data_IF_742388023550
#
_entry.id   IF_742388023550
#
_cell.length_a   1.000
_cell.length_b   1.000
_cell.length_c   1.000
_cell.angle_alpha   90.00
_cell.angle_beta   90.00
_cell.angle_gamma   90.00
#
_symmetry.space_group_name_H-M   'P 1'
#
loop_
_entity.id
_entity.type
_entity.pdbx_description
1 polymer ?
#
# COMPACT_ATOMS: atom_id res chain seq x y z
N UNK A 1 -19.84 0.77 -2.79
CA UNK A 1 -19.88 -0.63 -3.32
C UNK A 1 -18.70 -1.15 -3.30
N UNK A 2 -18.46 -2.20 -2.26
CA UNK A 2 -17.84 -3.24 -2.53
C UNK A 2 -17.57 -3.95 -3.78
N UNK A 3 -16.66 -3.75 -4.86
CA UNK A 3 -16.25 -4.61 -6.04
C UNK A 3 -16.76 -6.23 -5.62
N UNK A 4 -17.45 -6.87 -5.98
CA UNK A 4 -17.83 -8.36 -5.57
C UNK A 4 -16.55 -8.86 -6.10
N UNK A 5 -15.56 -9.70 -5.67
CA UNK A 5 -14.08 -10.63 -5.53
C UNK A 5 -14.89 -11.70 -6.88
N UNK A 6 -14.29 -11.58 -8.06
CA UNK A 6 -14.28 -12.43 -9.46
C UNK A 6 -13.19 -13.56 -9.23
N UNK A 7 -13.89 -14.74 -8.22
CA UNK A 7 -12.71 -15.78 -8.07
C UNK A 7 -13.49 -16.78 -9.46
N UNK A 8 -12.38 -17.38 -10.09
CA UNK A 8 -12.36 -18.78 -10.72
C UNK A 8 -11.28 -19.84 -10.04
N UNK A 9 -12.94 -20.83 -9.35
CA UNK A 9 -12.34 -22.02 -8.21
C UNK A 9 -11.35 -23.45 -8.75
N UNK A 10 -11.14 -23.83 -8.16
CA UNK A 10 -10.48 -25.09 -8.34
C UNK A 10 -11.28 -26.16 -8.70
N UNK A 11 -12.70 -26.26 -8.38
CA UNK A 11 -13.55 -27.15 -8.77
C UNK A 11 -14.03 -26.39 -10.14
N UNK A 12 -14.40 -24.81 -10.61
CA UNK A 12 -14.62 -24.35 -11.40
C UNK A 12 -13.42 -24.85 -12.61
N UNK A 13 -12.00 -25.24 -12.27
CA UNK A 13 -11.45 -25.41 -13.30
C UNK A 13 -11.05 -26.97 -13.38
N UNK A 14 -11.84 -27.89 -12.81
CA UNK A 14 -11.66 -29.27 -12.63
C UNK A 14 -10.53 -29.66 -11.87
N UNK A 15 -9.88 -28.80 -10.89
CA UNK A 15 -8.69 -29.34 -10.06
C UNK A 15 -9.09 -30.22 -9.18
N UNK A 16 -8.19 -31.00 -8.59
CA UNK A 16 -8.72 -31.57 -6.93
C UNK A 16 -8.29 -30.44 -5.99
N UNK A 17 -8.39 -30.93 -4.82
CA UNK A 17 -7.41 -30.14 -3.10
C UNK A 17 -6.21 -29.91 -4.04
N UNK A 18 -5.73 -28.80 -3.21
CA UNK A 18 -4.02 -28.29 -3.48
C UNK A 18 -3.31 -28.98 -2.73
N UNK A 19 -2.41 -30.03 -3.84
CA UNK A 19 -1.24 -31.13 -2.84
C UNK A 19 -0.33 -30.26 -2.36
N UNK A 20 0.05 -28.80 -2.14
CA UNK A 20 1.04 -27.91 -1.89
C UNK A 20 0.75 -28.22 -0.14
N UNK A 21 2.31 -27.86 0.61
CA UNK A 21 2.16 -27.75 2.02
C UNK A 21 1.01 -26.46 2.45
N UNK A 22 0.44 -26.78 3.80
CA UNK A 22 -0.02 -26.08 4.70
C UNK A 22 1.27 -25.05 4.86
N UNK A 23 0.29 -23.81 5.00
CA UNK A 23 0.88 -22.12 5.38
C UNK A 23 -0.28 -21.16 6.35
N UNK A 24 -0.28 -20.90 7.26
CA UNK A 24 -1.74 -20.02 7.68
C UNK A 24 -1.25 -18.74 8.13
N UNK A 25 0.36 -18.48 7.68
CA UNK A 25 0.35 -17.13 7.76
C UNK A 25 2.16 -16.68 7.21
N UNK A 26 1.92 -15.43 7.06
CA UNK A 26 3.39 -14.77 5.73
C UNK A 26 3.52 -13.47 6.12
N UNK A 27 4.85 -13.02 5.64
CA UNK A 27 4.85 -10.89 6.18
C UNK A 27 4.08 -10.13 4.83
N UNK A 28 3.50 -11.33 4.20
CA UNK A 28 2.83 -10.76 2.80
C UNK A 28 2.47 -11.65 2.00
N UNK A 29 2.52 -10.74 0.46
CA UNK A 29 2.35 -11.25 -0.59
C UNK A 29 3.30 -10.82 -1.48
N UNK A 30 3.88 -11.76 -2.68
CA UNK A 30 5.05 -11.31 -3.99
C UNK A 30 4.09 -11.37 -4.86
N UNK A 31 4.25 -10.11 -6.02
CA UNK A 31 3.26 -9.81 -7.21
C UNK A 31 4.80 -11.26 -8.28
N UNK A 32 4.22 -11.82 -9.26
CA UNK A 32 4.71 -12.40 -10.22
C UNK A 32 4.02 -11.89 -11.66
N UNK A 33 5.14 -12.54 -12.39
CA UNK A 33 4.37 -12.67 -13.88
C UNK A 33 4.60 -14.01 -14.50
N UNK A 34 4.31 -14.68 -16.03
CA UNK A 34 4.86 -15.65 -16.37
C UNK A 34 6.19 -16.09 -16.91
N UNK A 35 6.54 -15.25 -16.98
CA UNK A 35 8.31 -15.33 -17.71
C UNK A 35 8.41 -15.92 -18.85
N UNK A 36 7.44 -16.06 -19.42
CA UNK A 36 7.26 -16.55 -20.85
C UNK A 36 6.69 -15.79 -21.44
N UNK A 37 6.46 -15.92 -23.50
CA UNK A 37 5.78 -14.75 -24.21
C UNK A 37 4.19 -15.17 -23.50
N UNK A 38 3.57 -14.23 -23.75
CA UNK A 38 2.19 -14.42 -23.56
C UNK A 38 1.26 -13.57 -24.69
N UNK A 39 0.29 -14.33 -25.03
CA UNK A 39 -0.47 -14.00 -26.57
C UNK A 39 -1.36 -13.05 -25.79
N UNK A 40 -1.28 -11.96 -26.83
CA UNK A 40 -2.65 -10.61 -26.88
C UNK A 40 -3.96 -11.25 -26.97
N UNK A 41 -4.14 -12.15 -27.59
CA UNK A 41 -5.34 -12.96 -27.68
C UNK A 41 -6.20 -12.94 -26.30
N UNK A 42 -5.11 -13.27 -24.80
CA UNK A 42 -5.58 -12.95 -23.53
C UNK A 42 -6.52 -12.22 -23.59
N UNK A 43 -6.50 -10.42 -24.03
CA UNK A 43 -7.50 -9.72 -23.86
C UNK A 43 -8.70 -9.92 -24.43
N UNK A 44 -8.90 -10.48 -25.24
CA UNK A 44 -10.00 -10.68 -26.03
C UNK A 44 -11.48 -11.66 -25.37
N UNK A 45 -10.69 -13.06 -25.35
CA UNK A 45 -11.22 -14.28 -24.39
C UNK A 45 -11.01 -14.43 -23.34
N UNK A 46 -11.75 -14.38 -22.53
CA UNK A 46 -11.50 -15.52 -21.17
C UNK A 46 -10.90 -16.95 -21.02
N UNK A 47 -11.55 -17.61 -21.79
CA UNK A 47 -11.91 -19.12 -21.60
C UNK A 47 -10.07 -19.13 -22.64
N UNK A 48 -9.69 -18.18 -23.20
CA UNK A 48 -7.94 -18.39 -23.43
C UNK A 48 -7.48 -18.25 -22.18
N UNK A 49 -7.76 -17.65 -21.35
CA UNK A 49 -7.11 -17.41 -19.87
C UNK A 49 -7.15 -18.43 -18.86
N UNK A 50 -7.88 -18.83 -18.98
CA UNK A 50 -8.61 -20.52 -18.75
C UNK A 50 -7.55 -21.59 -19.29
N UNK A 51 -7.63 -21.22 -20.06
CA UNK A 51 -6.55 -22.26 -20.92
C UNK A 51 -5.24 -22.20 -20.91
N UNK A 52 -4.70 -21.36 -20.13
CA UNK A 52 -3.18 -20.91 -19.96
C UNK A 52 -3.16 -21.08 -18.82
N UNK A 53 -3.92 -20.81 -17.52
CA UNK A 53 -3.80 -20.98 -16.25
C UNK A 53 -3.95 -22.46 -16.21
N UNK A 54 -4.55 -23.12 -16.89
CA UNK A 54 -4.40 -25.30 -16.97
C UNK A 54 -3.25 -25.46 -17.42
N UNK A 55 -2.65 -24.85 -18.37
CA UNK A 55 -1.48 -25.00 -19.34
C UNK A 55 -0.25 -24.64 -18.00
N UNK A 56 -0.34 -24.06 -17.33
CA UNK A 56 0.90 -23.56 -16.43
C UNK A 56 0.77 -24.12 -15.57
N UNK A 57 -0.67 -25.10 -14.98
CA UNK A 57 -0.09 -26.14 -13.86
C UNK A 57 0.38 -26.71 -14.65
N UNK A 58 0.13 -27.73 -15.92
CA UNK A 58 0.07 -28.79 -16.25
C UNK A 58 2.01 -28.23 -16.53
N UNK A 59 2.66 -27.55 -17.26
CA UNK A 59 3.91 -27.77 -17.12
C UNK A 59 4.46 -27.37 -16.08
N UNK A 60 3.96 -26.99 -14.98
CA UNK A 60 4.61 -26.86 -13.22
C UNK A 60 4.65 -28.40 -13.21
N UNK A 61 3.65 -29.43 -13.06
CA UNK A 61 3.68 -30.98 -12.63
C UNK A 61 4.63 -31.52 -13.84
N UNK A 62 5.15 -30.88 -14.68
CA UNK A 62 5.87 -32.03 -15.73
C UNK A 62 7.37 -31.17 -15.15
N UNK A 63 7.84 -29.79 -14.68
CA UNK A 63 9.02 -29.70 -14.07
C UNK A 63 9.82 -30.74 -13.15
N UNK A 64 10.65 -31.49 -13.60
CA UNK A 64 11.24 -32.41 -12.85
C UNK A 64 12.35 -32.00 -11.64
N UNK A 65 12.89 -30.66 -12.64
CA UNK A 65 13.84 -29.64 -11.46
C UNK A 65 13.23 -28.80 -10.30
N UNK A 66 11.83 -28.68 -10.38
CA UNK A 66 11.62 -27.71 -9.37
C UNK A 66 10.70 -28.82 -8.62
N UNK A 67 10.08 -29.79 -9.24
CA UNK A 67 9.83 -30.99 -9.07
C UNK A 67 8.17 -30.55 -7.97
N UNK A 68 7.59 -29.73 -9.04
CA UNK A 68 6.10 -28.61 -7.77
C UNK A 68 5.37 -29.78 -7.60
N UNK A 69 4.83 -29.71 -6.17
CA UNK A 69 3.15 -30.37 -6.72
C UNK A 69 2.49 -29.86 -6.49
N UNK A 70 2.15 -29.00 -7.08
CA UNK A 70 0.81 -28.15 -7.44
C UNK A 70 1.44 -26.68 -8.46
N UNK A 71 0.43 -25.92 -9.28
CA UNK A 71 1.00 -24.72 -9.91
C UNK A 71 1.48 -24.32 -8.79
N UNK A 72 2.89 -23.78 -9.36
CA UNK A 72 3.60 -22.70 -8.05
C UNK A 72 2.73 -21.29 -7.47
N UNK A 73 1.91 -21.31 -7.90
CA UNK A 73 1.45 -19.70 -7.33
C UNK A 73 0.46 -19.83 -6.19
N UNK A 74 -0.24 -19.04 -5.73
CA UNK A 74 -1.42 -19.18 -4.52
C UNK A 74 -2.76 -18.57 -5.73
N UNK A 75 -2.69 -17.53 -6.39
CA UNK A 75 -3.39 -17.23 -7.40
C UNK A 75 -2.86 -16.97 -8.39
N UNK A 76 -4.00 -16.38 -9.88
CA UNK A 76 -3.12 -16.17 -10.65
C UNK A 76 -4.24 -14.93 -11.39
N UNK A 77 -4.25 -13.92 -11.90
CA UNK A 77 -5.21 -12.75 -12.27
C UNK A 77 -4.99 -12.65 -13.77
N UNK A 78 -6.07 -12.45 -14.36
CA UNK A 78 -6.18 -12.61 -16.13
C UNK A 78 -6.63 -11.38 -16.52
N UNK A 79 -6.38 -10.29 -17.82
CA UNK A 79 -7.09 -9.56 -18.16
C UNK A 79 -8.28 -9.04 -18.13
N UNK A 80 -8.65 -9.47 -18.06
CA UNK A 80 -10.22 -9.41 -17.38
C UNK A 80 -11.16 -9.32 -15.87
N UNK A 81 -9.49 -9.41 -15.24
CA UNK A 81 -10.22 -8.77 -13.96
C UNK A 81 -10.63 -10.13 -12.80
N UNK A 82 -10.19 -11.23 -13.37
CA UNK A 82 -10.61 -12.31 -12.57
C UNK A 82 -9.23 -12.81 -11.81
N UNK A 83 -9.76 -13.46 -10.46
CA UNK A 83 -9.12 -13.78 -10.00
C UNK A 83 -9.08 -15.29 -9.89
N UNK A 84 -8.06 -16.45 -10.34
CA UNK A 84 -7.75 -17.61 -10.89
C UNK A 84 -7.48 -18.57 -9.76
N UNK A 85 -7.64 -19.23 -8.28
CA UNK A 85 -6.95 -20.07 -7.82
C UNK A 85 -6.17 -21.18 -8.25
N UNK A 86 -5.31 -20.96 -7.63
CA UNK A 86 -3.79 -21.59 -7.98
C UNK A 86 -3.91 -22.54 -6.67
N UNK A 87 -2.87 -22.51 -5.68
CA UNK A 87 -2.59 -23.51 -4.58
C UNK A 87 -3.57 -23.03 -3.48
N UNK A 88 -4.14 -21.94 -3.74
CA UNK A 88 -5.41 -21.13 -3.23
C UNK A 88 -4.88 -20.60 -1.35
N UNK A 89 -5.96 -19.91 -0.71
CA UNK A 89 -5.66 -20.42 1.03
C UNK A 89 -5.32 -21.22 1.43
N UNK A 90 -4.22 -20.51 2.94
CA UNK A 90 -3.85 -21.23 3.60
C UNK A 90 -2.84 -22.44 3.11
N UNK A 91 -1.90 -22.62 2.10
CA UNK A 91 -0.96 -23.16 1.33
C UNK A 91 0.27 -22.50 0.86
N UNK A 92 1.71 -22.70 0.96
CA UNK A 92 2.85 -22.31 0.85
C UNK A 92 2.72 -22.41 -0.83
N UNK A 93 3.78 -21.28 -1.44
CA UNK A 93 4.06 -21.21 -2.88
C UNK A 93 5.16 -21.56 -2.72
N UNK A 94 5.15 -22.07 -4.23
CA UNK A 94 6.61 -22.56 -4.59
C UNK A 94 7.25 -21.46 -5.59
N UNK A 95 6.32 -20.27 -6.03
CA UNK A 95 7.30 -19.36 -6.85
C UNK A 95 8.27 -18.16 -6.36
N UNK A 96 8.96 -17.86 -5.33
CA UNK A 96 9.33 -17.12 -5.03
C UNK A 96 10.78 -17.65 -4.57
N UNK A 97 11.02 -18.67 -5.28
CA UNK A 97 12.86 -19.23 -5.42
C UNK A 97 13.28 -20.12 -4.69
N UNK A 98 12.94 -20.36 -3.57
CA UNK A 98 13.56 -21.02 -2.26
C UNK A 98 12.41 -21.21 -1.47
N UNK A 99 12.85 -22.37 -0.25
CA UNK A 99 11.55 -22.83 0.88
C UNK A 99 11.42 -21.78 1.97
N UNK A 100 12.34 -20.83 1.97
CA UNK A 100 12.53 -19.69 2.89
C UNK A 100 11.30 -18.28 2.26
N UNK A 101 11.96 -18.21 1.56
CA UNK A 101 11.39 -17.20 0.51
C UNK A 101 10.05 -17.69 0.23
N UNK A 102 9.16 -18.75 -0.02
CA UNK A 102 7.92 -19.38 -0.30
C UNK A 102 7.02 -19.18 1.64
N UNK A 103 7.70 -19.48 2.55
CA UNK A 103 7.51 -19.34 4.08
C UNK A 103 7.47 -17.87 4.03
N UNK A 104 8.01 -16.47 3.51
CA UNK A 104 8.10 -15.30 3.63
C UNK A 104 6.87 -14.72 3.14
N UNK A 105 6.51 -15.32 1.82
CA UNK A 105 5.33 -14.66 1.39
C UNK A 105 4.44 -15.55 0.52
N UNK A 106 3.41 -15.33 0.53
CA UNK A 106 2.22 -15.99 -1.01
C UNK A 106 2.86 -15.42 -2.12
N UNK A 107 2.26 -15.65 -3.50
CA UNK A 107 2.58 -15.17 -4.61
C UNK A 107 1.44 -15.44 -5.91
N UNK A 108 1.05 -14.32 -6.30
CA UNK A 108 0.48 -14.08 -7.05
C UNK A 108 1.06 -13.38 -8.52
N UNK A 109 -0.05 -14.24 -9.43
CA UNK A 109 0.85 -13.95 -10.92
C UNK A 109 -0.24 -13.21 -12.16
N UNK A 110 0.14 -12.00 -12.39
CA UNK A 110 -0.41 -11.72 -13.39
C UNK A 110 0.13 -12.47 -14.88
N UNK A 111 -1.24 -12.55 -15.59
CA UNK A 111 -1.20 -13.34 -16.66
C UNK A 111 -1.03 -12.28 -18.18
N UNK A 112 0.75 -11.63 -17.82
CA UNK A 112 1.44 -11.21 -18.79
C UNK A 112 2.73 -11.64 -18.74
N UNK A 113 3.36 -11.60 -20.11
CA UNK A 113 4.81 -12.36 -20.38
C UNK A 113 5.74 -10.97 -19.80
N UNK A 114 6.81 -11.98 -20.42
CA UNK A 114 8.16 -10.69 -20.75
C UNK A 114 8.45 -10.59 -22.19
N UNK A 115 7.23 -10.83 -23.34
CA UNK A 115 6.92 -10.81 -24.80
C UNK A 115 5.21 -11.13 -24.60
N UNK A 116 5.16 -10.18 -25.86
CA UNK A 116 3.41 -10.31 -26.16
C UNK A 116 2.39 -9.09 -25.48
N UNK A 117 1.87 -9.79 -24.63
CA UNK A 117 1.42 -8.81 -23.72
C UNK A 117 2.21 -8.87 -22.02
N UNK A 118 2.59 -7.86 -22.54
CA UNK A 118 3.66 -7.41 -21.10
C UNK A 118 2.92 -6.36 -20.15
N UNK A 119 1.82 -5.53 -20.66
CA UNK A 119 1.29 -4.41 -19.72
C UNK A 119 -0.17 -5.07 -18.98
N UNK A 120 0.15 -5.06 -18.12
CA UNK A 120 -1.26 -5.32 -16.86
C UNK A 120 -2.26 -4.33 -17.27
N UNK A 121 -3.57 -4.84 -17.62
CA UNK A 121 -5.37 -4.02 -17.15
C UNK A 121 -5.24 -3.44 -16.06
N UNK A 122 -6.07 -2.69 -16.02
CA UNK A 122 -6.17 -2.03 -14.88
C UNK A 122 -7.65 -3.50 -13.81
N UNK A 123 -8.48 -3.96 -14.78
CA UNK A 123 -8.37 -5.28 -14.41
C UNK A 123 -8.18 -6.07 -13.81
N UNK A 124 -7.01 -6.31 -14.66
CA UNK A 124 -5.98 -7.46 -13.99
C UNK A 124 -5.40 -7.19 -12.62
N UNK A 125 -4.68 -5.45 -12.82
CA UNK A 125 -4.21 -4.81 -11.12
C UNK A 125 -5.05 -4.70 -10.15
N UNK A 126 -6.58 -4.71 -10.77
CA UNK A 126 -7.66 -5.01 -9.56
C UNK A 126 -8.15 -6.08 -8.91
N UNK A 127 -7.87 -7.26 -9.76
CA UNK A 127 -8.07 -9.12 -9.20
C UNK A 127 -6.63 -8.85 -8.68
N UNK A 128 -5.56 -9.09 -8.99
CA UNK A 128 -4.45 -9.10 -7.84
C UNK A 128 -4.44 -8.40 -6.55
N UNK A 129 -5.22 -6.93 -6.57
CA UNK A 129 -5.08 -6.07 -5.23
C UNK A 129 -6.35 -6.84 -4.57
N UNK A 130 -7.39 -7.37 -5.37
CA UNK A 130 -8.12 -8.56 -4.76
C UNK A 130 -7.70 -9.82 -4.39
N UNK A 131 -7.00 -10.55 -4.57
CA UNK A 131 -6.39 -11.75 -4.31
C UNK A 131 -5.47 -10.93 -2.94
N UNK A 132 -4.36 -9.78 -2.72
CA UNK A 132 -4.04 -9.77 -1.98
C UNK A 132 -4.53 -9.50 -0.42
N UNK A 133 -5.86 -8.23 -0.95
CA UNK A 133 -7.04 -8.56 0.28
C UNK A 133 -7.25 -9.65 1.13
N UNK A 134 -7.87 -10.76 -0.30
CA UNK A 134 -8.37 -11.80 0.36
C UNK A 134 -7.27 -13.15 1.20
N UNK A 135 -5.87 -12.58 0.52
CA UNK A 135 -4.30 -13.45 1.42
C UNK A 135 -4.32 -12.84 2.26
N UNK A 136 -4.79 -11.38 3.24
CA UNK A 136 -4.37 -11.10 4.17
C UNK A 136 -5.52 -11.18 5.01
N UNK A 137 -6.50 -11.06 4.95
CA UNK A 137 -7.84 -11.72 5.66
C UNK A 137 -7.84 -13.44 6.13
N UNK A 138 -7.17 -13.38 4.97
CA UNK A 138 -6.38 -15.41 5.48
C UNK A 138 -4.66 -15.81 6.01
N UNK A 139 -4.59 -14.62 6.78
CA UNK A 139 -3.43 -14.53 7.68
C UNK A 139 -1.86 -13.89 7.24
N UNK A 140 -2.14 -13.07 5.46
CA UNK A 140 -1.01 -12.92 5.20
C UNK A 140 -1.00 -11.53 6.05
N UNK A 141 0.70 -10.85 5.91
CA UNK A 141 1.52 -9.68 6.66
C UNK A 141 0.36 -8.76 5.51
N UNK A 142 1.16 -7.60 5.93
CA UNK A 142 1.01 -6.10 5.17
C UNK A 142 1.86 -6.27 3.99
N UNK A 143 3.11 -6.69 3.99
CA UNK A 143 4.25 -6.56 2.71
C UNK A 143 3.50 -6.77 1.42
N UNK A 144 3.82 -5.70 0.83
CA UNK A 144 3.52 -5.76 -0.90
C UNK A 144 4.79 -5.84 -2.35
N UNK A 145 5.11 -7.01 -2.23
CA UNK A 145 6.47 -6.90 -3.16
C UNK A 145 6.62 -7.73 -4.47
N UNK A 146 7.46 -7.43 -5.42
CA UNK A 146 7.53 -7.94 -6.47
C UNK A 146 8.50 -9.37 -6.19
N UNK A 147 8.64 -10.34 -6.79
CA UNK A 147 9.86 -11.45 -6.75
C UNK A 147 11.15 -10.77 -6.78
N UNK A 148 11.39 -10.12 -7.59
CA UNK A 148 12.72 -9.21 -7.33
C UNK A 148 12.79 -8.76 -6.37
N UNK A 149 12.14 -8.64 -5.41
CA UNK A 149 12.70 -8.14 -3.90
C UNK A 149 12.66 -8.76 -2.88
N UNK A 150 12.72 -10.17 -3.30
CA UNK A 150 13.65 -11.60 -2.58
C UNK A 150 14.52 -12.53 -3.43
N UNK A 151 14.80 -12.01 -4.40
CA UNK A 151 15.69 -12.84 -5.72
C UNK A 151 15.87 -12.19 -7.16
N UNK A 152 18.03 -12.24 -6.84
CA UNK A 152 17.53 -11.22 -8.32
C UNK A 152 17.46 -11.86 -9.71
N UNK A 153 16.12 -11.12 -9.78
CA UNK A 153 15.02 -11.34 -11.23
C UNK A 153 14.41 -10.11 -12.00
N UNK A 154 14.31 -10.21 -13.11
CA UNK A 154 13.42 -9.41 -13.94
C UNK A 154 11.91 -9.57 -13.88
N UNK A 155 11.59 -10.52 -12.78
CA UNK A 155 10.12 -10.56 -12.49
C UNK A 155 9.97 -9.74 -11.51
N UNK A 156 9.00 -9.11 -11.03
CA UNK A 156 7.30 -9.46 -12.09
C UNK A 156 7.18 -8.53 -13.36
N UNK A 157 8.59 -8.24 -13.96
CA UNK A 157 8.30 -7.14 -15.03
C UNK A 157 8.28 -5.82 -14.89
N UNK A 158 8.42 -4.71 -15.88
CA UNK A 158 8.62 -3.50 -15.36
C UNK A 158 6.97 -2.42 -14.90
N UNK A 159 6.18 -3.62 -15.65
CA UNK A 159 4.74 -2.94 -15.18
C UNK A 159 4.10 -3.00 -14.04
N UNK A 160 4.01 -4.12 -13.63
CA UNK A 160 3.26 -5.00 -12.54
C UNK A 160 4.51 -4.50 -11.45
N UNK A 161 6.07 -4.68 -11.50
CA UNK A 161 6.60 -3.79 -10.42
C UNK A 161 6.59 -2.20 -10.11
N UNK A 162 6.63 -1.64 -11.07
CA UNK A 162 6.15 0.06 -10.86
C UNK A 162 4.98 0.52 -10.16
N UNK A 163 3.90 -0.56 -10.25
CA UNK A 163 2.38 -0.56 -9.47
C UNK A 163 2.94 -1.33 -8.36
N UNK A 164 3.39 -2.21 -8.34
CA UNK A 164 3.87 -2.60 -7.21
C UNK A 164 4.75 -1.74 -5.92
N UNK A 165 5.43 -1.09 -6.53
CA UNK A 165 6.57 -0.45 -6.05
C UNK A 165 5.76 1.29 -5.32
N UNK A 166 4.66 1.42 -6.01
CA UNK A 166 3.27 2.43 -5.53
C UNK A 166 2.02 1.70 -4.48
N UNK A 167 2.76 0.63 -4.05
CA UNK A 167 1.78 -0.19 -2.88
C UNK A 167 0.87 -0.41 -3.49
N UNK A 168 0.92 -1.01 -4.75
CA UNK A 168 -0.30 -1.55 -5.72
C UNK A 168 -1.83 -1.06 -5.39
N UNK A 169 -1.46 0.14 -5.52
CA UNK A 169 -2.92 1.10 -5.78
C UNK A 169 -4.19 0.37 -6.38
N UNK A 170 -5.50 0.31 -6.07
CA UNK A 170 -6.78 -0.42 -6.59
C UNK A 170 -6.61 0.90 -7.96
N UNK A 171 -6.57 0.11 -9.29
CA UNK A 171 -6.79 0.92 -10.43
C UNK A 171 -7.99 1.69 -10.68
N UNK A 172 -8.65 2.87 -11.07
CA UNK A 172 -10.16 2.75 -11.03
C UNK A 172 -10.88 3.79 -9.98
N UNK A 173 -10.03 3.20 -8.59
CA UNK A 173 -10.25 4.31 -7.81
C UNK A 173 -9.72 5.50 -7.64
N UNK A 174 -10.76 6.11 -6.86
CA UNK A 174 -10.44 7.48 -6.43
C UNK A 174 -9.55 7.28 -4.94
N UNK A 175 -8.38 8.19 -5.56
CA UNK A 175 -7.38 8.66 -3.98
C UNK A 175 -8.01 7.57 -2.72
N UNK A 176 -7.24 6.81 -2.19
CA UNK A 176 -7.72 6.56 -0.88
C UNK A 176 -8.43 7.21 0.01
N UNK A 177 -9.32 7.93 0.66
CA UNK A 177 -9.40 8.95 1.51
C UNK A 177 -8.14 8.85 2.29
N UNK A 178 -7.46 9.96 2.61
CA UNK A 178 -6.35 10.38 3.20
C UNK A 178 -7.20 9.76 4.82
N UNK A 179 -6.48 8.74 5.62
CA UNK A 179 -6.46 8.48 6.82
C UNK A 179 -7.00 9.51 7.60
N UNK A 180 -8.21 9.36 8.41
CA UNK A 180 -8.69 10.96 8.95
C UNK A 180 -7.47 11.42 9.32
N UNK A 181 -7.48 12.86 8.90
CA UNK A 181 -6.56 13.77 9.55
C UNK A 181 -6.50 14.23 10.95
N UNK A 182 -5.62 14.56 11.64
CA UNK A 182 -6.12 15.06 12.71
C UNK A 182 -6.85 16.57 12.63
N UNK A 183 -7.91 16.76 13.23
CA UNK A 183 -8.27 18.20 13.04
C UNK A 183 -8.15 18.76 14.83
N UNK A 184 -7.57 20.00 14.03
CA UNK A 184 -7.08 21.30 14.74
C UNK A 184 -8.02 22.03 15.26
N UNK A 185 -8.29 22.44 16.63
CA UNK A 185 -9.12 23.52 16.68
C UNK A 185 -8.39 24.89 16.60
N UNK A 186 -9.11 25.34 16.06
CA UNK A 186 -8.14 27.11 15.77
C UNK A 186 -8.54 27.73 16.98
N UNK A 187 -9.77 27.80 17.88
CA UNK A 187 -9.94 28.61 18.58
C UNK A 187 -8.95 27.89 20.25
N UNK A 188 -8.89 26.44 20.08
CA UNK A 188 -8.22 25.88 21.38
C UNK A 188 -6.96 25.99 20.97
N UNK A 189 -6.37 26.15 20.03
CA UNK A 189 -4.73 26.48 19.67
C UNK A 189 -4.34 27.80 19.93
N UNK A 190 -5.60 28.57 19.78
CA UNK A 190 -4.91 30.07 19.51
C UNK A 190 -4.86 30.29 20.91
N UNK A 191 -6.08 30.04 22.29
CA UNK A 191 -6.10 29.96 23.56
C UNK A 191 -4.58 29.09 23.95
N UNK A 192 -4.23 28.26 23.62
CA UNK A 192 -2.75 27.81 24.19
C UNK A 192 -1.94 28.52 23.81
N UNK A 193 -1.52 29.02 22.77
CA UNK A 193 -0.63 30.15 22.45
C UNK A 193 -1.06 31.52 23.03
N UNK A 194 -2.27 32.21 23.19
CA UNK A 194 -2.07 33.31 24.32
C UNK A 194 -1.80 32.99 25.70
N UNK A 195 -2.32 31.82 26.23
CA UNK A 195 -1.85 31.47 27.69
C UNK A 195 -0.47 30.61 28.35
N UNK A 196 -0.07 29.83 27.25
CA UNK A 196 1.00 28.94 27.55
C UNK A 196 2.29 29.35 27.55
N UNK A 197 2.50 30.27 27.07
CA UNK A 197 4.04 30.80 26.83
C UNK A 197 4.44 31.50 29.07
N UNK A 198 3.14 32.41 29.53
CA UNK A 198 3.45 32.47 30.77
C UNK A 198 3.51 31.66 32.02
N UNK A 199 2.86 30.26 31.30
CA UNK A 199 2.41 29.24 32.37
C UNK A 199 3.58 28.84 33.34
N UNK A 200 3.66 28.36 34.42
CA UNK A 200 4.53 27.63 34.98
C UNK A 200 4.87 26.22 35.05
N UNK A 201 6.39 26.07 34.54
CA UNK A 201 6.26 24.72 34.01
C UNK A 201 5.95 24.68 32.32
N UNK A 202 5.39 23.29 32.03
CA UNK A 202 5.21 23.14 30.52
C UNK A 202 3.86 22.24 30.14
N UNK A 203 2.58 22.59 31.20
CA UNK A 203 1.21 22.29 31.14
C UNK A 203 0.81 22.07 29.16
N UNK A 204 0.31 20.71 29.56
CA UNK A 204 -0.34 20.95 27.83
C UNK A 204 -1.83 21.06 27.89
N UNK A 205 -1.84 22.39 27.53
CA UNK A 205 -2.98 23.02 27.91
C UNK A 205 -4.41 22.56 26.25
N UNK A 206 -3.82 22.36 25.25
CA UNK A 206 -4.85 21.58 24.42
C UNK A 206 -3.68 20.32 23.21
N UNK A 207 -3.88 19.25 23.57
CA UNK A 207 -2.93 18.14 22.58
C UNK A 207 -2.92 18.19 21.23
N UNK A 208 -3.80 19.25 20.77
CA UNK A 208 -3.09 19.88 19.09
C UNK A 208 -2.47 20.34 18.62
N UNK A 209 -1.70 21.13 19.87
CA UNK A 209 -0.01 21.70 19.98
C UNK A 209 0.32 20.91 19.54
N UNK A 210 0.61 19.60 19.95
CA UNK A 210 2.40 18.69 19.78
C UNK A 210 1.83 18.65 18.30
N UNK A 211 0.66 18.37 17.64
CA UNK A 211 0.67 17.94 16.02
C UNK A 211 1.40 19.33 15.21
N UNK A 212 1.00 20.63 16.20
CA UNK A 212 0.98 21.90 15.49
C UNK A 212 3.13 22.22 15.56
N UNK A 213 3.70 21.94 16.34
CA UNK A 213 4.93 21.58 16.69
C UNK A 213 5.47 20.69 16.23
N UNK A 214 4.83 19.63 15.49
CA UNK A 214 5.60 18.60 14.96
C UNK A 214 6.00 18.61 13.66
N UNK A 215 4.79 19.40 13.04
CA UNK A 215 4.57 20.23 11.76
C UNK A 215 5.87 21.57 11.93
N UNK A 216 5.52 22.52 12.68
CA UNK A 216 6.66 23.22 12.86
C UNK A 216 8.22 22.48 13.28
N UNK A 217 8.52 21.65 13.62
CA UNK A 217 9.72 20.69 13.61
C UNK A 217 10.50 20.47 11.98
N UNK A 218 8.86 19.99 11.28
CA UNK A 218 9.30 19.04 9.94
C UNK A 218 9.97 20.18 8.81
N UNK A 219 9.48 21.76 9.36
CA UNK A 219 9.81 22.44 8.64
C UNK A 219 10.90 23.35 8.87
N UNK A 220 11.86 23.04 10.32
CA UNK A 220 13.14 23.33 10.30
C UNK A 220 13.20 24.33 11.76
N UNK A 221 11.78 24.84 11.63
CA UNK A 221 11.74 26.00 12.66
C UNK A 221 11.46 25.81 14.05
N UNK A 222 11.11 24.89 14.67
CA UNK A 222 11.32 24.33 16.05
C UNK A 222 12.53 23.15 16.07
N UNK A 223 12.92 22.90 17.00
CA UNK A 223 13.35 21.93 17.53
C UNK A 223 12.82 20.88 17.91
N UNK A 224 13.67 19.35 17.63
CA UNK A 224 12.48 18.09 17.91
C UNK A 224 12.19 18.22 19.75
N UNK A 225 13.21 18.58 20.42
CA UNK A 225 12.72 18.03 21.75
C UNK A 225 11.95 19.21 22.32
N UNK A 226 11.46 19.90 21.87
CA UNK A 226 10.47 21.56 22.37
C UNK A 226 8.75 21.20 21.60
N UNK A 227 8.94 20.02 20.94
CA UNK A 227 7.39 19.85 20.60
C UNK A 227 6.73 18.83 21.97
N UNK A 228 6.64 19.28 22.91
CA UNK A 228 5.94 18.64 23.89
C UNK A 228 4.52 19.00 24.13
N UNK A 229 3.81 19.82 23.88
CA UNK A 229 2.63 19.73 23.58
C UNK A 229 2.52 20.90 24.23
N UNK A 230 3.42 21.87 24.73
CA UNK A 230 3.12 23.24 25.63
C UNK A 230 3.45 24.33 23.92
N UNK A 231 2.30 25.03 24.18
CA UNK A 231 2.75 26.15 23.25
C UNK A 231 3.58 27.42 23.81
N UNK A 232 5.14 27.09 23.94
CA UNK A 232 5.76 28.17 24.97
C UNK A 232 6.22 29.14 23.76
N UNK A 233 6.62 29.77 24.40
CA UNK A 233 7.35 30.82 23.84
C UNK A 233 8.35 30.78 22.76
N UNK A 234 9.03 29.46 22.51
CA UNK A 234 9.87 29.63 21.60
C UNK A 234 9.07 28.25 20.29
N UNK A 235 8.12 27.93 20.82
CA UNK A 235 6.66 27.33 19.84
C UNK A 235 6.28 28.67 19.16
N UNK A 236 5.80 30.32 19.41
CA UNK A 236 5.63 31.33 18.95
C UNK A 236 6.42 31.53 18.05
N UNK A 237 7.93 32.15 19.04
CA UNK A 237 8.71 32.44 17.54
C UNK A 237 9.04 31.36 16.58
N UNK A 238 8.83 30.36 16.46
CA UNK A 238 8.79 28.84 15.41
C UNK A 238 7.65 29.72 14.39
N UNK A 239 6.16 29.80 14.90
CA UNK A 239 5.22 30.16 14.43
C UNK A 239 4.81 31.30 13.66
N UNK A 240 5.98 32.42 14.30
CA UNK A 240 5.91 33.59 13.68
C UNK A 240 6.78 33.47 12.37
N UNK A 241 7.84 32.57 12.20
CA UNK A 241 8.92 32.37 11.31
C UNK A 241 7.73 31.66 10.07
N UNK A 242 6.61 30.95 10.52
CA UNK A 242 6.09 30.26 9.78
C UNK A 242 5.24 30.71 8.99
N UNK A 243 4.31 31.57 9.64
CA UNK A 243 3.69 32.80 9.39
C UNK A 243 4.74 33.57 8.18
N UNK A 244 5.84 34.43 8.20
CA UNK A 244 6.63 35.07 7.07
C UNK A 244 7.18 34.23 6.57
N UNK A 245 6.97 32.84 6.36
CA UNK A 245 7.27 31.72 5.20
C UNK A 245 5.54 31.88 4.48
N UNK A 246 4.86 31.58 5.04
CA UNK A 246 2.99 31.95 4.36
C UNK A 246 3.05 33.47 3.53
N UNK A 247 4.15 34.11 3.84
CA UNK A 247 4.07 35.65 3.14
C UNK A 247 3.46 37.07 4.09
N UNK A 248 3.14 36.45 5.56
CA UNK A 248 3.22 37.33 6.17
C UNK A 248 3.72 38.29 6.84
N UNK A 249 3.46 39.07 7.33
CA UNK A 249 4.63 40.62 7.72
C UNK A 249 3.83 41.29 8.70
N UNK A 250 4.38 42.00 9.94
CA UNK A 250 4.21 42.88 10.69
C UNK A 250 3.72 42.05 11.65
N UNK A 251 1.90 42.83 12.44
CA UNK A 251 1.41 42.27 13.00
C UNK A 251 0.75 41.00 12.83
N UNK A 252 0.86 40.42 10.96
CA UNK A 252 0.23 39.61 10.92
C UNK A 252 1.14 37.90 11.08
N UNK A 253 2.54 38.47 11.64
CA UNK A 253 3.28 37.68 11.88
C UNK A 253 3.94 37.78 13.21
N UNK A 254 3.07 37.36 14.14
CA UNK A 254 2.71 37.69 15.66
C UNK A 254 3.40 36.46 16.11
N UNK A 255 3.24 35.34 15.68
CA UNK A 255 3.30 33.49 16.36
C UNK A 255 1.84 33.15 16.64
N UNK A 256 0.71 33.89 16.67
CA UNK A 256 -0.35 33.81 17.25
C UNK A 256 -0.95 32.50 16.07
N UNK A 257 -1.50 30.94 16.06
CA UNK A 257 -2.10 30.95 14.79
C UNK A 257 -4.01 31.23 14.26
N UNK A 258 -3.45 31.85 13.54
CA UNK A 258 -4.42 32.64 12.21
C UNK A 258 -4.79 31.00 11.96
N UNK A 259 -6.27 31.02 11.06
CA UNK A 259 -6.94 29.73 10.49
C UNK A 259 -6.28 29.82 9.29
N UNK A 260 -5.80 30.74 8.51
CA UNK A 260 -5.45 30.81 7.17
C UNK A 260 -3.59 29.81 7.35
N UNK A 261 -2.97 30.89 7.94
CA UNK A 261 -1.47 30.45 8.20
C UNK A 261 -1.51 28.51 8.83
N UNK A 262 -2.81 28.22 9.49
CA UNK A 262 -2.28 27.32 10.07
C UNK A 262 -3.05 26.07 9.12
N UNK A 263 -4.19 26.18 8.23
CA UNK A 263 -4.90 25.83 7.64
C UNK A 263 -3.74 25.51 6.58
N UNK A 264 -2.83 26.42 5.87
CA UNK A 264 -1.57 26.34 5.03
C UNK A 264 -0.52 25.28 5.69
N UNK A 265 -0.42 25.12 7.10
CA UNK A 265 0.72 23.91 7.87
C UNK A 265 -0.08 22.77 7.30
N UNK A 266 -1.55 22.78 7.77
CA UNK A 266 -2.34 21.72 8.05
C UNK A 266 -2.29 20.71 6.56
N UNK A 267 -2.37 21.66 5.41
CA UNK A 267 -2.17 21.32 4.30
C UNK A 267 -0.77 20.52 3.82
N UNK A 268 -0.04 20.90 4.15
CA UNK A 268 1.68 20.56 4.14
C UNK A 268 2.25 19.30 5.10
N UNK A 269 1.59 19.45 5.79
CA UNK A 269 1.56 18.47 7.18
C UNK A 269 0.80 17.60 7.70
N UNK A 270 -0.37 17.48 7.27
CA UNK A 270 -1.88 15.98 6.95
C UNK A 270 -2.29 16.34 7.96
N UNK A 271 -2.60 17.53 9.07
CA UNK A 271 -4.31 17.85 9.42
C UNK A 271 -5.08 18.49 9.01
N UNK A 272 -6.04 18.48 9.52
CA UNK A 272 -7.36 19.53 9.25
C UNK A 272 -7.80 20.39 10.21
N UNK A 273 -8.35 21.63 10.16
CA UNK A 273 -8.64 22.55 10.85
C UNK A 273 -10.12 23.05 10.68
N UNK A 274 -10.55 23.22 12.21
CA UNK A 274 -11.75 23.42 12.29
C UNK A 274 -11.94 24.95 12.98
N UNK A 275 -12.94 26.13 13.17
CA UNK A 275 -13.32 27.07 13.60
C UNK A 275 -13.25 26.47 15.28
#
# INVERSE_FOLDING_TARGET
MEALLKLVTRAQLGWPASAAPTQTSTKGVKVHYEGAPVSLQLLEDHDLCIAQWKKIRVDHLANKKENYSDIAYNYGACPHGRLLEGRGLGKRTGANGNQDLNRGHYAIMGLVGDEGLTEPTDAMLGAIRDGIELLRQHGAGSEIKGHRDGLATACPGAHLYAWVQQGAPRPGGSPPDPAPRPVIDVSKVVAAALHDPTASGTPVSYPGVKIVEQALVAEGLLAPNLADGHFGTTTVAAYAAWQRRCGLTGDDADGIPGRASLETLGREHGFDVKP
#
